data_IF_389880016041
#
_entry.id   IF_389880016041
#
_cell.length_a   1.000
_cell.length_b   1.000
_cell.length_c   1.000
_cell.angle_alpha   90.00
_cell.angle_beta   90.00
_cell.angle_gamma   90.00
#
_symmetry.space_group_name_H-M   'P 1'
#
loop_
_entity.id
_entity.type
_entity.pdbx_description
1 polymer ?
#
# COMPACT_ATOMS: atom_id res chain seq x y z
N UNK A 1 2.92 12.73 -4.45
CA UNK A 1 4.44 12.98 -4.23
C UNK A 1 4.72 13.56 -5.23
N UNK A 2 6.06 14.03 -5.40
CA UNK A 2 6.43 14.48 -6.88
C UNK A 2 6.54 13.59 -7.61
N UNK A 3 6.78 13.56 -8.72
CA UNK A 3 6.83 12.91 -10.37
C UNK A 3 8.36 12.82 -10.00
N UNK A 4 8.73 11.72 -10.38
CA UNK A 4 10.31 11.20 -9.91
C UNK A 4 10.50 10.94 -11.53
N UNK A 5 11.06 11.52 -12.35
CA UNK A 5 11.08 11.42 -14.16
C UNK A 5 12.81 10.32 -14.42
N UNK A 6 13.44 10.45 -13.41
CA UNK A 6 14.78 10.40 -13.44
C UNK A 6 15.20 9.21 -12.29
N UNK A 7 15.11 7.96 -12.05
CA UNK A 7 15.58 7.22 -11.14
C UNK A 7 16.75 6.91 -11.07
N UNK A 8 17.78 6.35 -10.15
CA UNK A 8 18.70 5.61 -9.89
C UNK A 8 18.95 4.36 -9.80
N UNK A 9 19.22 3.54 -10.76
CA UNK A 9 19.32 2.18 -9.96
C UNK A 9 18.92 1.66 -9.06
N UNK A 10 20.07 2.66 -7.82
CA UNK A 10 19.52 1.86 -6.30
C UNK A 10 18.70 2.74 -5.47
N UNK A 11 17.44 3.14 -6.57
CA UNK A 11 16.81 4.25 -5.38
C UNK A 11 15.60 3.66 -5.17
N UNK A 12 14.58 3.64 -4.17
CA UNK A 12 13.76 3.24 -3.50
C UNK A 12 12.80 3.55 -4.49
N UNK A 13 12.11 3.07 -4.83
CA UNK A 13 11.06 3.42 -5.80
C UNK A 13 9.46 3.01 -5.67
N UNK A 14 9.22 1.91 -4.67
CA UNK A 14 8.07 1.15 -4.22
C UNK A 14 8.10 0.55 -2.89
N UNK A 15 6.94 0.83 -2.31
CA UNK A 15 6.94 0.14 -0.47
C UNK A 15 5.72 -0.51 -0.30
N UNK A 16 5.41 -1.67 0.03
CA UNK A 16 4.04 -2.56 0.54
C UNK A 16 4.18 -2.48 1.78
N UNK A 17 2.59 -2.56 2.15
CA UNK A 17 2.48 -2.77 3.69
C UNK A 17 1.82 -3.98 3.91
N UNK A 18 2.36 -5.27 4.64
CA UNK A 18 1.50 -6.31 5.02
C UNK A 18 0.72 -5.84 6.55
N UNK A 19 -0.53 -5.41 6.58
CA UNK A 19 -1.32 -6.06 7.78
C UNK A 19 -2.19 -6.84 7.79
N UNK A 20 -2.42 -7.14 9.41
CA UNK A 20 -3.50 -7.23 9.45
C UNK A 20 -5.27 -6.82 9.74
N UNK A 21 -5.26 -5.53 9.09
CA UNK A 21 -6.29 -5.14 8.97
C UNK A 21 -6.32 -3.76 8.01
N UNK A 22 -6.57 -4.52 6.71
CA UNK A 22 -6.40 -3.48 5.56
C UNK A 22 -7.34 -2.36 5.68
N UNK A 23 -8.75 -2.36 5.98
CA UNK A 23 -9.23 -1.28 6.56
C UNK A 23 -8.96 -0.65 7.13
N UNK A 24 -8.36 -1.05 8.13
CA UNK A 24 -8.32 0.19 9.29
C UNK A 24 -6.78 0.65 9.15
N UNK A 25 -5.85 0.00 8.41
CA UNK A 25 -4.63 0.49 8.07
C UNK A 25 -5.09 1.96 6.53
N UNK A 26 -6.15 1.51 5.81
CA UNK A 26 -6.48 1.98 4.80
C UNK A 26 -6.99 3.44 5.17
N UNK A 27 -7.62 3.66 6.38
CA UNK A 27 -8.39 4.95 6.56
C UNK A 27 -7.39 5.79 7.87
N UNK A 28 -6.67 5.37 8.12
CA UNK A 28 -5.30 5.49 9.00
C UNK A 28 -4.58 6.60 8.22
N UNK A 29 -4.24 5.92 7.14
CA UNK A 29 -3.07 6.67 6.22
C UNK A 29 -3.93 7.69 5.53
N UNK A 30 -5.44 7.06 4.93
CA UNK A 30 -6.30 8.42 4.39
C UNK A 30 -6.53 9.47 5.51
N UNK A 31 -6.51 9.38 6.82
CA UNK A 31 -6.47 10.52 7.99
C UNK A 31 -5.44 11.25 7.74
N UNK A 32 -4.28 10.60 8.32
CA UNK A 32 -3.16 11.20 8.30
C UNK A 32 -2.70 12.36 6.69
N UNK A 33 -2.75 11.25 5.66
CA UNK A 33 -1.98 11.68 4.04
C UNK A 33 -2.83 11.78 3.37
N UNK A 34 -4.17 11.76 2.99
CA UNK A 34 -4.88 12.06 2.55
C UNK A 34 -5.07 11.19 1.19
N UNK A 35 -4.72 9.67 1.38
CA UNK A 35 -4.34 8.62 0.38
C UNK A 35 -6.12 7.79 0.07
N UNK A 36 -6.12 7.26 -0.64
CA UNK A 36 -7.11 6.54 -1.01
C UNK A 36 -6.87 5.07 -1.48
N UNK A 37 -7.75 4.22 -1.66
CA UNK A 37 -6.92 3.02 -1.20
C UNK A 37 -8.28 2.61 -2.35
N UNK A 38 -7.82 2.02 -3.13
CA UNK A 38 -8.51 0.76 -4.38
C UNK A 38 -7.88 -0.71 -4.17
N UNK A 39 -8.74 -1.88 -3.74
CA UNK A 39 -8.78 -3.24 -4.32
C UNK A 39 -9.01 -3.81 -5.63
N UNK A 40 -7.86 -4.08 -5.92
CA UNK A 40 -7.51 -4.46 -7.67
C UNK A 40 -8.18 -5.75 -7.89
N UNK A 41 -8.98 -6.20 -6.94
CA UNK A 41 -9.95 -7.74 -6.84
C UNK A 41 -9.24 -8.96 -7.22
N UNK A 42 -9.97 -10.17 -7.14
CA UNK A 42 -9.36 -11.47 -6.48
C UNK A 42 -8.24 -11.79 -7.68
N UNK A 43 -8.11 -11.47 -9.32
CA UNK A 43 -7.32 -11.92 -9.80
C UNK A 43 -5.92 -11.33 -9.24
N UNK A 44 -5.66 -10.45 -8.30
CA UNK A 44 -4.62 -9.50 -8.14
C UNK A 44 -4.62 -9.94 -6.44
N UNK A 45 -5.15 -11.03 -6.06
CA UNK A 45 -4.94 -11.41 -4.85
C UNK A 45 -5.81 -10.68 -3.51
N UNK A 46 -6.25 -9.45 -3.72
CA UNK A 46 -7.25 -8.81 -3.20
C UNK A 46 -5.46 -7.58 -2.59
N UNK A 47 -4.58 -7.47 -3.62
CA UNK A 47 -3.43 -6.72 -3.80
C UNK A 47 -4.43 -4.73 -3.61
N UNK A 48 -4.10 -3.95 -2.54
CA UNK A 48 -4.86 -2.45 -2.34
C UNK A 48 -3.93 -1.53 -3.03
N UNK A 49 -4.37 -0.95 -3.76
CA UNK A 49 -3.63 -0.20 -4.63
C UNK A 49 -3.68 1.44 -3.36
N UNK A 50 -2.90 2.09 -3.14
CA UNK A 50 -2.41 3.26 -2.49
C UNK A 50 -2.10 4.36 -3.46
N UNK A 51 -3.19 5.33 -3.30
CA UNK A 51 -2.84 7.08 -4.72
C UNK A 51 -2.91 8.00 -3.80
N UNK A 52 -2.78 8.90 -4.12
CA UNK A 52 -2.45 10.32 -3.57
C UNK A 52 -2.81 11.20 -5.08
N UNK A 53 -3.96 11.32 -4.96
CA UNK A 53 -4.80 12.51 -6.11
C UNK A 53 -4.23 10.95 -7.48
N UNK A 54 -4.06 11.69 -7.96
CA UNK A 54 -3.40 10.80 -9.73
C UNK A 54 -2.47 9.44 -9.35
N UNK A 55 -1.75 10.02 -8.20
CA UNK A 55 -0.64 9.13 -8.35
C UNK A 55 -0.06 7.76 -7.73
N UNK A 56 -0.28 6.53 -8.20
CA UNK A 56 0.09 5.55 -7.00
C UNK A 56 1.18 6.08 -6.55
N UNK A 57 1.43 5.20 -5.03
CA UNK A 57 2.57 5.54 -4.09
C UNK A 57 3.04 4.43 -3.26
N UNK A 58 1.79 3.68 -3.36
CA UNK A 58 2.48 2.36 -2.16
C UNK A 58 1.00 1.04 -2.68
N UNK A 59 1.75 -0.48 -2.12
CA UNK A 59 0.74 -1.30 -2.22
C UNK A 59 0.50 -1.56 -0.96
N UNK A 60 -0.48 -2.11 -0.94
CA UNK A 60 -0.92 -2.78 1.00
C UNK A 60 -1.68 -4.11 0.59
N UNK A 61 -1.43 -5.04 1.29
CA UNK A 61 -1.94 -6.41 1.38
C UNK A 61 -2.48 -7.35 3.29
N UNK A 62 -3.50 -7.79 2.81
CA UNK A 62 -3.62 -8.63 4.05
C UNK A 62 -2.73 -9.62 4.25
N UNK A 63 -2.31 -9.69 5.52
CA UNK A 63 -1.07 -10.86 6.11
C UNK A 63 -2.01 -12.24 5.72
N UNK A 64 -1.00 -12.96 4.88
CA UNK A 64 -1.79 -14.48 4.96
C UNK A 64 -1.76 -14.90 6.44
N UNK A 65 -2.19 -16.10 6.76
CA UNK A 65 -2.89 -16.72 7.71
C UNK A 65 -1.00 -16.90 8.54
N UNK A 66 -0.19 -17.77 7.90
CA UNK A 66 1.22 -18.00 8.41
C UNK A 66 1.75 -16.41 8.90
N UNK A 67 1.69 -15.64 8.69
CA UNK A 67 2.03 -14.63 9.52
C UNK A 67 0.86 -13.97 10.62
N UNK A 68 0.38 -14.52 10.81
CA UNK A 68 -0.37 -13.98 11.82
C UNK A 68 0.03 -14.01 13.17
N UNK A 69 -0.29 -12.64 13.62
CA UNK A 69 0.62 -12.39 14.91
C UNK A 69 2.03 -12.18 15.02
N UNK A 70 2.63 -11.66 13.62
CA UNK A 70 3.86 -10.79 13.43
C UNK A 70 3.26 -10.00 13.68
N UNK A 71 3.80 -8.61 14.19
CA UNK A 71 3.75 -6.85 13.64
C UNK A 71 3.32 -6.46 12.01
N UNK A 72 3.11 -5.62 12.20
CA UNK A 72 2.30 -4.80 10.74
C UNK A 72 3.69 -4.78 10.38
N UNK A 73 4.30 -5.00 9.13
CA UNK A 73 5.73 -4.75 8.18
C UNK A 73 5.48 -4.37 6.61
#
# INVERSE_FOLDING_TARGET
MPKVENVTYDAPIWMDLSTSDPDRASAFYSALFGWSATDMGEDYGHYIMLNKGEHDIAGMMKKGDEMQGMPDA
#
